data_IF_743022551586
#
_entry.id   IF_743022551586
#
_cell.length_a   1.000
_cell.length_b   1.000
_cell.length_c   1.000
_cell.angle_alpha   90.00
_cell.angle_beta   90.00
_cell.angle_gamma   90.00
#
_symmetry.space_group_name_H-M   'P 1'
#
loop_
_entity.id
_entity.type
_entity.pdbx_description
1 polymer ?
2 non-polymer ?
3 non-polymer ?
4 water ?
#
# COMPACT_ATOMS: atom_id res chain seq x y z
N UNK A 1 -4.59 8.20 -16.51
CA UNK A 1 -5.17 6.84 -16.44
C UNK A 1 -4.46 6.04 -15.34
N UNK A 2 -5.07 4.99 -14.81
CA UNK A 2 -4.48 4.10 -13.82
C UNK A 2 -3.76 2.89 -14.45
N UNK A 3 -3.85 2.70 -15.78
CA UNK A 3 -3.59 1.39 -16.38
C UNK A 3 -2.15 0.94 -16.24
N UNK A 4 -1.18 1.84 -16.14
CA UNK A 4 0.21 1.38 -16.03
C UNK A 4 0.51 0.83 -14.62
N UNK A 5 -0.38 1.03 -13.61
CA UNK A 5 -0.21 0.41 -12.30
C UNK A 5 -0.70 -1.04 -12.27
N UNK A 6 -1.46 -1.45 -13.28
CA UNK A 6 -2.13 -2.73 -13.23
C UNK A 6 -1.13 -3.85 -13.44
N UNK A 7 -1.37 -4.95 -12.76
CA UNK A 7 -0.55 -6.13 -12.89
C UNK A 7 -0.16 -6.73 -11.55
N UNK A 8 0.85 -7.59 -11.59
CA UNK A 8 1.34 -8.32 -10.44
C UNK A 8 2.75 -7.84 -10.16
N UNK A 9 3.02 -7.52 -8.89
CA UNK A 9 4.22 -6.85 -8.43
C UNK A 9 4.75 -7.59 -7.20
N UNK A 10 6.07 -7.68 -7.08
CA UNK A 10 6.66 -8.35 -5.92
C UNK A 10 7.69 -7.42 -5.25
N UNK A 11 7.71 -7.41 -3.93
CA UNK A 11 8.65 -6.57 -3.20
C UNK A 11 10.07 -7.03 -3.41
N UNK A 12 10.96 -6.08 -3.75
CA UNK A 12 12.37 -6.37 -3.91
C UNK A 12 13.28 -5.48 -3.04
N UNK A 13 12.78 -4.43 -2.41
CA UNK A 13 13.60 -3.59 -1.55
C UNK A 13 12.67 -2.90 -0.57
N UNK A 14 13.16 -2.67 0.65
CA UNK A 14 12.37 -1.93 1.62
C UNK A 14 13.30 -1.14 2.53
N UNK A 15 12.94 0.13 2.76
CA UNK A 15 13.68 1.02 3.62
C UNK A 15 12.72 1.63 4.65
N UNK A 16 13.08 1.51 5.93
CA UNK A 16 12.39 2.18 7.03
C UNK A 16 10.99 1.63 7.34
N UNK A 17 10.69 0.40 6.94
CA UNK A 17 9.37 -0.13 7.23
C UNK A 17 9.17 -0.34 8.73
N UNK A 18 10.21 -0.73 9.46
CA UNK A 18 10.04 -0.87 10.92
C UNK A 18 9.64 0.47 11.54
N UNK A 19 10.27 1.56 11.14
CA UNK A 19 9.88 2.86 11.66
C UNK A 19 8.42 3.14 11.39
N UNK A 20 7.97 2.88 10.15
CA UNK A 20 6.58 3.14 9.78
C UNK A 20 5.65 2.30 10.65
N UNK A 21 5.93 1.00 10.74
CA UNK A 21 5.08 0.13 11.55
C UNK A 21 5.06 0.54 13.03
N UNK A 22 6.20 0.92 13.56
CA UNK A 22 6.22 1.27 14.96
C UNK A 22 5.45 2.57 15.19
N UNK A 23 5.43 3.47 14.21
CA UNK A 23 4.65 4.70 14.31
C UNK A 23 3.15 4.45 14.35
N UNK A 24 2.71 3.32 13.82
CA UNK A 24 1.32 2.88 13.83
C UNK A 24 1.02 1.98 15.03
N UNK A 25 1.97 1.75 15.92
CA UNK A 25 1.70 0.93 17.09
C UNK A 25 1.75 -0.57 16.82
N UNK A 26 2.33 -1.01 15.73
CA UNK A 26 2.46 -2.44 15.45
C UNK A 26 3.42 -3.05 16.45
N UNK A 27 3.07 -4.18 17.04
CA UNK A 27 3.92 -4.80 18.04
C UNK A 27 5.17 -5.48 17.48
N UNK A 28 6.13 -5.74 18.38
CA UNK A 28 7.42 -6.22 17.90
C UNK A 28 7.33 -7.51 17.12
N UNK A 29 6.45 -8.43 17.50
CA UNK A 29 6.43 -9.72 16.84
C UNK A 29 5.99 -9.62 15.38
N UNK A 30 4.94 -8.82 15.16
CA UNK A 30 4.49 -8.58 13.79
C UNK A 30 5.54 -7.83 13.00
N UNK A 31 6.17 -6.83 13.60
CA UNK A 31 7.23 -6.12 12.89
C UNK A 31 8.35 -7.06 12.48
N UNK A 32 8.70 -8.03 13.34
CA UNK A 32 9.77 -8.96 13.05
C UNK A 32 9.43 -9.76 11.79
N UNK A 33 8.22 -10.33 11.73
CA UNK A 33 7.83 -11.12 10.58
C UNK A 33 7.76 -10.24 9.32
N UNK A 34 7.15 -9.07 9.46
CA UNK A 34 6.98 -8.17 8.33
C UNK A 34 8.32 -7.72 7.74
N UNK A 35 9.37 -7.62 8.55
CA UNK A 35 10.69 -7.22 8.07
C UNK A 35 11.32 -8.22 7.12
N UNK A 36 10.84 -9.48 7.17
CA UNK A 36 11.33 -10.56 6.35
C UNK A 36 10.36 -11.00 5.27
N UNK A 37 9.20 -10.43 5.19
CA UNK A 37 8.18 -10.82 4.25
C UNK A 37 8.35 -10.02 2.96
N UNK A 38 8.11 -10.68 1.82
CA UNK A 38 8.16 -10.05 0.51
C UNK A 38 6.80 -10.23 -0.15
N UNK A 39 5.85 -9.30 0.06
CA UNK A 39 4.51 -9.49 -0.48
C UNK A 39 4.47 -9.39 -1.98
N UNK A 40 3.40 -9.99 -2.51
CA UNK A 40 2.98 -9.82 -3.91
C UNK A 40 1.71 -8.97 -3.90
N UNK A 41 1.71 -7.91 -4.69
CA UNK A 41 0.56 -7.03 -4.85
C UNK A 41 0.01 -7.17 -6.26
N UNK A 42 -1.30 -7.35 -6.37
CA UNK A 42 -1.98 -7.50 -7.64
C UNK A 42 -3.01 -6.37 -7.73
N UNK A 43 -2.94 -5.63 -8.84
CA UNK A 43 -3.84 -4.51 -9.05
C UNK A 43 -4.57 -4.76 -10.36
N UNK A 44 -5.90 -4.87 -10.29
CA UNK A 44 -6.73 -5.13 -11.47
C UNK A 44 -7.87 -4.11 -11.52
N UNK A 45 -8.43 -3.87 -12.71
CA UNK A 45 -9.50 -2.92 -12.95
C UNK A 45 -10.68 -3.62 -13.61
N UNK A 46 -11.90 -3.23 -13.27
CA UNK A 46 -13.11 -3.62 -13.95
C UNK A 46 -13.97 -2.37 -14.01
N UNK A 47 -14.01 -1.71 -15.16
CA UNK A 47 -14.67 -0.44 -15.25
C UNK A 47 -13.99 0.55 -14.33
N UNK A 48 -14.79 1.23 -13.50
CA UNK A 48 -14.27 2.19 -12.58
C UNK A 48 -13.88 1.57 -11.24
N UNK A 49 -13.92 0.25 -11.06
CA UNK A 49 -13.56 -0.38 -9.79
C UNK A 49 -12.18 -0.99 -9.90
N UNK A 50 -11.30 -0.57 -9.00
CA UNK A 50 -9.98 -1.17 -8.83
C UNK A 50 -10.03 -2.17 -7.67
N UNK A 51 -9.31 -3.27 -7.83
CA UNK A 51 -9.11 -4.22 -6.74
C UNK A 51 -7.59 -4.38 -6.53
N UNK A 52 -7.17 -4.21 -5.29
CA UNK A 52 -5.77 -4.29 -4.90
C UNK A 52 -5.65 -5.40 -3.86
N UNK A 53 -4.96 -6.47 -4.25
CA UNK A 53 -4.70 -7.61 -3.38
C UNK A 53 -3.26 -7.53 -2.92
N UNK A 54 -3.00 -7.82 -1.64
CA UNK A 54 -1.64 -7.94 -1.11
C UNK A 54 -1.56 -9.30 -0.47
N UNK A 55 -0.64 -10.14 -0.96
CA UNK A 55 -0.54 -11.52 -0.54
C UNK A 55 0.82 -11.78 0.10
N UNK A 56 0.85 -12.61 1.12
CA UNK A 56 2.14 -13.02 1.63
C UNK A 56 1.93 -14.31 2.41
N UNK A 57 3.06 -14.86 2.84
CA UNK A 57 3.10 -15.97 3.74
C UNK A 57 2.60 -15.63 5.13
N UNK A 58 2.48 -14.34 5.47
CA UNK A 58 2.12 -13.87 6.80
C UNK A 58 0.66 -13.38 6.86
N UNK A 59 0.35 -12.32 6.10
CA UNK A 59 -0.99 -11.72 6.07
C UNK A 59 -1.45 -11.47 4.64
N UNK A 60 -2.76 -11.58 4.37
CA UNK A 60 -3.32 -11.18 3.10
C UNK A 60 -4.33 -10.08 3.32
N UNK A 61 -4.45 -9.16 2.35
CA UNK A 61 -5.49 -8.15 2.31
C UNK A 61 -6.06 -8.05 0.91
N UNK A 62 -7.29 -7.54 0.84
CA UNK A 62 -7.90 -7.21 -0.46
C UNK A 62 -8.85 -6.04 -0.24
N UNK A 63 -8.74 -5.05 -1.11
CA UNK A 63 -9.66 -3.92 -1.13
C UNK A 63 -10.13 -3.70 -2.57
N UNK A 64 -11.39 -3.26 -2.69
CA UNK A 64 -11.94 -2.76 -3.94
C UNK A 64 -12.46 -1.35 -3.70
N UNK A 65 -12.25 -0.48 -4.70
CA UNK A 65 -12.62 0.92 -4.54
C UNK A 65 -12.79 1.56 -5.91
N UNK A 66 -13.51 2.66 -5.91
CA UNK A 66 -13.59 3.60 -7.03
C UNK A 66 -12.73 4.79 -6.71
N UNK A 67 -11.91 5.27 -7.67
CA UNK A 67 -11.10 6.44 -7.42
C UNK A 67 -12.01 7.59 -7.00
N UNK A 68 -11.57 8.30 -5.98
CA UNK A 68 -12.26 9.49 -5.57
C UNK A 68 -13.47 9.27 -4.67
N UNK A 69 -13.73 8.02 -4.27
CA UNK A 69 -14.90 7.67 -3.46
C UNK A 69 -14.44 6.99 -2.18
N UNK A 70 -14.83 7.53 -1.03
CA UNK A 70 -14.42 6.97 0.25
C UNK A 70 -14.91 5.54 0.43
N UNK A 71 -14.09 4.73 1.07
CA UNK A 71 -14.45 3.35 1.42
C UNK A 71 -13.92 3.02 2.82
N UNK A 72 -14.61 2.11 3.48
CA UNK A 72 -14.11 1.58 4.74
C UNK A 72 -13.04 0.52 4.44
N UNK A 73 -11.98 0.48 5.28
CA UNK A 73 -10.90 -0.47 5.11
C UNK A 73 -10.45 -0.94 6.50
N UNK A 74 -10.16 -2.25 6.56
CA UNK A 74 -9.50 -2.84 7.72
C UNK A 74 -8.10 -3.24 7.31
N UNK A 75 -7.10 -2.50 7.80
CA UNK A 75 -5.76 -2.65 7.29
C UNK A 75 -5.12 -3.97 7.75
N UNK A 76 -3.93 -4.25 7.21
CA UNK A 76 -3.21 -5.48 7.56
C UNK A 76 -2.90 -5.57 9.06
N UNK A 77 -2.69 -4.41 9.69
CA UNK A 77 -2.41 -4.29 11.11
C UNK A 77 -3.69 -4.00 11.90
N UNK A 78 -4.87 -4.23 11.30
CA UNK A 78 -6.14 -4.23 12.02
C UNK A 78 -6.64 -2.84 12.43
N UNK A 79 -6.23 -1.80 11.74
CA UNK A 79 -6.85 -0.49 11.92
C UNK A 79 -8.11 -0.41 11.07
N UNK A 80 -9.17 0.17 11.63
CA UNK A 80 -10.40 0.41 10.87
C UNK A 80 -10.38 1.89 10.47
N UNK A 81 -10.20 2.11 9.17
CA UNK A 81 -9.93 3.42 8.63
C UNK A 81 -10.94 3.80 7.56
N UNK A 82 -11.00 5.09 7.28
CA UNK A 82 -11.73 5.66 6.16
C UNK A 82 -10.70 6.00 5.09
N UNK A 83 -10.88 5.45 3.87
CA UNK A 83 -9.88 5.52 2.84
C UNK A 83 -10.42 6.20 1.59
N UNK A 84 -9.52 6.86 0.86
CA UNK A 84 -9.83 7.31 -0.48
C UNK A 84 -8.56 7.22 -1.29
N UNK A 85 -8.70 6.78 -2.55
CA UNK A 85 -7.60 6.64 -3.46
C UNK A 85 -7.86 7.53 -4.67
N UNK A 86 -6.84 8.26 -5.13
CA UNK A 86 -6.98 9.10 -6.31
C UNK A 86 -5.70 9.07 -7.09
N UNK A 87 -5.78 9.62 -8.30
CA UNK A 87 -4.60 9.87 -9.11
C UNK A 87 -4.25 11.33 -8.98
N UNK A 88 -2.96 11.60 -8.72
CA UNK A 88 -2.47 12.94 -8.47
C UNK A 88 -1.08 13.03 -9.04
N UNK A 89 -0.90 13.82 -10.11
CA UNK A 89 0.42 13.90 -10.72
C UNK A 89 0.90 12.57 -11.26
N UNK A 90 -0.04 11.72 -11.67
CA UNK A 90 0.30 10.39 -12.20
C UNK A 90 0.61 9.35 -11.10
N UNK A 91 0.53 9.75 -9.83
CA UNK A 91 0.75 8.85 -8.70
C UNK A 91 -0.59 8.37 -8.20
N UNK A 92 -0.60 7.14 -7.69
CA UNK A 92 -1.80 6.59 -7.07
C UNK A 92 -1.70 6.88 -5.59
N UNK A 93 -2.54 7.78 -5.06
CA UNK A 93 -2.41 8.28 -3.71
C UNK A 93 -3.55 7.70 -2.88
N UNK A 94 -3.22 6.91 -1.86
CA UNK A 94 -4.18 6.31 -0.94
C UNK A 94 -4.02 6.98 0.43
N UNK A 95 -5.08 7.66 0.84
CA UNK A 95 -5.12 8.36 2.13
C UNK A 95 -6.02 7.58 3.07
N UNK A 96 -5.51 7.26 4.27
CA UNK A 96 -6.28 6.63 5.34
C UNK A 96 -6.42 7.60 6.50
N UNK A 97 -7.64 7.64 7.07
CA UNK A 97 -7.95 8.51 8.20
C UNK A 97 -8.63 7.70 9.29
N UNK A 98 -8.19 7.86 10.54
CA UNK A 98 -8.81 7.17 11.65
C UNK A 98 -8.36 7.88 12.91
N UNK A 99 -9.33 8.15 13.81
CA UNK A 99 -9.09 8.73 15.12
C UNK A 99 -8.25 10.00 15.03
N UNK A 100 -8.45 10.78 13.99
CA UNK A 100 -7.78 12.04 13.76
C UNK A 100 -6.38 11.90 13.16
N UNK A 101 -5.90 10.65 12.97
CA UNK A 101 -4.62 10.42 12.36
C UNK A 101 -4.79 10.25 10.86
N UNK A 102 -3.67 10.37 10.15
CA UNK A 102 -3.62 10.24 8.70
C UNK A 102 -2.38 9.44 8.34
N UNK A 103 -2.49 8.60 7.32
CA UNK A 103 -1.30 8.06 6.67
C UNK A 103 -1.56 8.02 5.17
N UNK A 104 -0.49 8.19 4.39
CA UNK A 104 -0.58 8.05 2.96
C UNK A 104 0.29 6.89 2.47
N UNK A 105 -0.24 6.21 1.47
CA UNK A 105 0.39 5.12 0.76
C UNK A 105 0.40 5.57 -0.70
N UNK A 106 1.56 5.98 -1.21
CA UNK A 106 1.62 6.64 -2.52
C UNK A 106 2.46 5.77 -3.45
N UNK A 107 1.91 5.44 -4.61
CA UNK A 107 2.60 4.61 -5.60
C UNK A 107 2.95 5.45 -6.83
N UNK A 108 4.22 5.32 -7.24
CA UNK A 108 4.73 6.02 -8.42
C UNK A 108 5.47 4.99 -9.26
N UNK A 109 5.31 5.09 -10.58
CA UNK A 109 6.02 4.24 -11.52
C UNK A 109 7.28 4.99 -11.95
N UNK A 110 8.44 4.36 -11.73
CA UNK A 110 9.71 4.90 -12.15
C UNK A 110 10.50 3.78 -12.81
N UNK A 111 10.67 3.94 -14.16
CA UNK A 111 11.37 3.02 -15.05
C UNK A 111 10.81 1.61 -14.92
N UNK A 112 9.47 1.55 -14.95
CA UNK A 112 8.75 0.30 -14.95
C UNK A 112 8.61 -0.30 -13.57
N UNK A 113 9.24 0.32 -12.54
CA UNK A 113 9.17 -0.20 -11.18
C UNK A 113 8.19 0.60 -10.34
N UNK A 114 7.54 -0.06 -9.38
CA UNK A 114 6.51 0.63 -8.62
C UNK A 114 7.08 0.94 -7.25
N UNK A 115 7.17 2.24 -6.96
CA UNK A 115 7.73 2.74 -5.72
C UNK A 115 6.57 3.14 -4.82
N UNK A 116 6.48 2.46 -3.67
CA UNK A 116 5.45 2.71 -2.67
C UNK A 116 6.08 3.48 -1.52
N UNK A 117 5.58 4.70 -1.28
CA UNK A 117 6.05 5.52 -0.18
C UNK A 117 4.95 5.58 0.87
N UNK A 118 5.29 5.19 2.10
CA UNK A 118 4.38 5.12 3.24
C UNK A 118 4.79 6.20 4.22
N UNK A 119 3.86 7.10 4.56
CA UNK A 119 4.17 8.23 5.44
C UNK A 119 3.17 8.28 6.58
N UNK A 120 3.64 8.31 7.82
CA UNK A 120 2.77 8.50 8.98
C UNK A 120 3.62 9.20 10.04
N UNK A 121 3.09 10.23 10.67
CA UNK A 121 3.88 10.91 11.65
C UNK A 121 5.12 11.48 10.96
N UNK A 122 6.31 11.24 11.49
CA UNK A 122 7.56 11.60 10.84
C UNK A 122 8.19 10.46 10.05
N UNK A 123 7.58 9.28 10.11
CA UNK A 123 8.12 8.08 9.50
C UNK A 123 7.78 8.05 8.00
N UNK A 124 8.85 7.79 7.21
CA UNK A 124 8.73 7.67 5.77
C UNK A 124 9.44 6.39 5.34
N UNK A 125 8.69 5.48 4.76
CA UNK A 125 9.18 4.20 4.31
C UNK A 125 9.05 4.12 2.79
N UNK A 126 10.08 3.60 2.13
CA UNK A 126 10.05 3.42 0.70
C UNK A 126 10.22 1.95 0.34
N UNK A 127 9.25 1.40 -0.38
CA UNK A 127 9.24 0.02 -0.77
C UNK A 127 9.20 -0.07 -2.27
N UNK A 128 10.06 -0.92 -2.80
CA UNK A 128 10.20 -1.05 -4.27
C UNK A 128 9.65 -2.39 -4.68
N UNK A 129 8.75 -2.35 -5.67
CA UNK A 129 8.11 -3.49 -6.25
C UNK A 129 8.51 -3.64 -7.72
N UNK A 130 8.75 -4.87 -8.14
CA UNK A 130 9.14 -5.26 -9.48
C UNK A 130 7.99 -6.03 -10.14
N UNK A 131 7.77 -5.80 -11.41
CA UNK A 131 6.71 -6.46 -12.14
C UNK A 131 7.06 -7.94 -12.24
N UNK A 132 5.96 -8.68 -12.17
CA UNK A 132 5.87 -10.05 -12.66
C UNK A 132 5.12 -10.16 -14.01
#
# INVERSE_FOLDING_TARGET
>A
MVDAFLGTWKLVDSKNFDDYMKSLGVGFATRQVASMTKPTTIIEKNGDILTLKTHSTFKNTEISFKLGVEFDETTADDRKVKSIVTLDGGKLVHLQKWDGQETTLVRELIDGKLILTLTHGTAVCTRTYEKE
#
